data_IF_216271266629
#
_entry.id   IF_216271266629
#
_cell.length_a   1.000
_cell.length_b   1.000
_cell.length_c   1.000
_cell.angle_alpha   90.00
_cell.angle_beta   90.00
_cell.angle_gamma   90.00
#
_symmetry.space_group_name_H-M   'P 1'
#
loop_
_entity.id
_entity.type
_entity.pdbx_description
1 polymer ?
#
# COMPACT_ATOMS: atom_id res chain seq x y z
N UNK A 1 -10.56 8.33 -9.49
CA UNK A 1 -11.52 6.93 -8.71
C UNK A 1 -9.72 6.49 -8.62
N UNK A 2 -9.76 5.78 -7.31
CA UNK A 2 -8.43 4.91 -6.84
C UNK A 2 -8.71 3.51 -8.16
N UNK A 3 -8.69 4.01 -9.12
CA UNK A 3 -8.16 2.37 -9.85
C UNK A 3 -7.48 2.12 -10.13
N UNK A 4 -6.64 0.86 -9.85
CA UNK A 4 -5.95 0.48 -10.52
C UNK A 4 -5.92 0.52 -12.27
N UNK A 5 -5.28 0.34 -13.11
CA UNK A 5 -5.51 -0.07 -14.25
C UNK A 5 -6.58 -0.72 -15.09
N UNK A 6 -6.26 -1.76 -14.34
CA UNK A 6 -7.23 -3.10 -14.43
C UNK A 6 -9.11 -2.62 -13.85
N UNK A 7 -8.95 -2.19 -12.72
CA UNK A 7 -10.38 -1.61 -12.33
C UNK A 7 -10.84 -0.16 -12.87
N UNK A 8 -9.70 0.36 -13.48
CA UNK A 8 -10.42 1.67 -14.83
C UNK A 8 -10.80 0.94 -16.02
N UNK A 9 -10.26 0.00 -16.08
CA UNK A 9 -10.54 -1.01 -17.37
C UNK A 9 -12.10 -1.51 -17.00
N UNK A 10 -11.96 -2.28 -16.36
CA UNK A 10 -13.52 -2.90 -15.79
C UNK A 10 -14.57 -2.01 -15.34
N UNK A 11 -14.80 -0.30 -14.35
CA UNK A 11 -15.04 -0.17 -13.69
C UNK A 11 -15.28 -0.18 -11.86
N UNK A 12 -14.50 -1.40 -11.91
CA UNK A 12 -14.73 -1.97 -10.59
C UNK A 12 -14.66 -0.63 -9.75
N UNK A 13 -15.34 -1.20 -8.43
CA UNK A 13 -14.77 -0.05 -7.40
C UNK A 13 -13.43 -0.74 -6.45
N UNK A 14 -12.12 -0.18 -5.92
CA UNK A 14 -11.11 -0.89 -5.55
C UNK A 14 -11.61 -1.96 -4.42
N UNK A 15 -12.71 -2.09 -3.63
CA UNK A 15 -13.41 -3.20 -2.95
C UNK A 15 -13.67 -4.70 -3.48
N UNK A 16 -14.43 -4.19 -4.83
CA UNK A 16 -14.49 -5.17 -5.74
C UNK A 16 -13.57 -6.08 -6.36
N UNK A 17 -11.90 -5.17 -6.03
CA UNK A 17 -11.01 -5.68 -7.10
C UNK A 17 -10.41 -6.90 -7.16
N UNK A 18 -10.64 -7.84 -8.23
CA UNK A 18 -10.12 -9.17 -8.08
C UNK A 18 -8.46 -9.31 -7.68
N UNK A 19 -8.16 -8.30 -7.71
CA UNK A 19 -6.42 -8.32 -7.58
C UNK A 19 -6.63 -7.79 -5.71
N UNK A 20 -7.27 -8.02 -5.31
CA UNK A 20 -7.36 -8.00 -4.18
C UNK A 20 -7.03 -9.51 -3.32
N UNK A 21 -5.87 -9.76 -3.65
CA UNK A 21 -5.09 -11.17 -3.52
C UNK A 21 -4.48 -11.06 -1.98
N UNK A 22 -3.98 -12.40 -1.24
CA UNK A 22 -3.46 -12.77 -0.02
C UNK A 22 -2.35 -12.55 -0.09
N UNK A 23 -1.63 -12.56 -1.42
CA UNK A 23 -0.30 -12.40 -1.70
C UNK A 23 0.08 -11.71 -2.87
N UNK A 24 1.22 -11.16 -3.46
CA UNK A 24 1.58 -10.34 -4.57
C UNK A 24 3.32 -10.95 -5.03
N UNK A 25 3.23 -11.17 -6.12
CA UNK A 25 4.77 -10.64 -6.58
C UNK A 25 5.13 -9.57 -7.04
N UNK A 26 6.86 -9.49 -6.93
CA UNK A 26 7.09 -7.91 -7.04
C UNK A 26 6.94 -7.80 -8.57
N UNK A 27 6.75 -8.57 -9.60
CA UNK A 27 6.94 -8.20 -10.59
C UNK A 27 5.29 -7.43 -10.77
N UNK A 28 4.14 -7.78 -10.08
CA UNK A 28 2.86 -7.52 -10.33
C UNK A 28 2.56 -6.09 -9.24
N UNK A 29 3.59 -5.43 -8.76
CA UNK A 29 2.92 -4.55 -8.31
C UNK A 29 2.97 -3.34 -9.08
N UNK A 30 1.54 -2.63 -8.72
CA UNK A 30 1.54 -1.55 -9.46
C UNK A 30 0.74 -0.36 -8.71
N UNK A 31 1.01 -0.56 -7.51
CA UNK A 31 0.96 0.77 -6.33
C UNK A 31 -0.62 0.75 -6.49
N UNK A 32 -1.46 -0.47 -6.67
CA UNK A 32 -2.79 0.00 -6.44
C UNK A 32 -3.25 -0.20 -5.11
N UNK A 33 -4.49 0.16 -4.96
CA UNK A 33 -5.25 0.67 -3.58
C UNK A 33 -4.57 -0.68 -2.19
N UNK A 34 -5.30 -1.94 -2.97
CA UNK A 34 -4.88 -3.41 -1.94
C UNK A 34 -3.92 -3.41 -1.75
N UNK A 35 -2.81 -3.64 -3.15
CA UNK A 35 -1.30 -3.45 -3.53
C UNK A 35 -0.62 -2.98 -1.89
N UNK A 36 -1.31 -1.40 -1.91
CA UNK A 36 -0.53 -0.40 -1.24
C UNK A 36 -0.98 -0.68 0.61
N UNK A 37 -2.32 -1.30 0.68
CA UNK A 37 -2.36 -1.62 2.19
C UNK A 37 -1.74 -2.68 2.51
N UNK A 38 -1.22 -3.99 1.57
CA UNK A 38 -0.59 -5.46 1.30
C UNK A 38 0.47 -4.68 1.88
N UNK A 39 1.94 -3.27 1.13
CA UNK A 39 2.78 -3.35 1.18
C UNK A 39 2.55 -2.52 2.40
N UNK A 40 2.34 -2.22 3.29
CA UNK A 40 2.18 -1.43 4.26
C UNK A 40 1.80 -2.56 5.72
N UNK A 41 0.93 -3.38 5.30
CA UNK A 41 0.72 -4.57 6.55
C UNK A 41 2.30 -5.07 6.40
N UNK A 42 3.31 -5.33 5.50
CA UNK A 42 4.09 -5.93 5.60
C UNK A 42 5.28 -5.26 5.56
N UNK A 43 5.18 -3.69 5.75
CA UNK A 43 5.92 -2.75 5.69
C UNK A 43 7.60 -3.26 6.28
N UNK A 44 7.67 -3.79 7.80
CA UNK A 44 8.35 -4.06 8.91
C UNK A 44 9.47 -5.08 7.59
N UNK A 45 8.90 -6.25 7.43
CA UNK A 45 9.19 -7.36 6.97
C UNK A 45 10.18 -7.21 5.18
N UNK A 46 9.49 -5.47 4.73
CA UNK A 46 10.40 -5.61 3.45
C UNK A 46 11.09 -4.63 3.93
N UNK A 47 11.11 -3.86 5.01
CA UNK A 47 12.44 -3.14 5.79
C UNK A 47 14.32 -3.87 5.91
N UNK A 48 15.10 -2.77 5.74
CA UNK A 48 16.06 -3.19 6.04
C UNK A 48 16.55 -4.20 6.53
N UNK A 49 15.98 -3.84 8.43
CA UNK A 49 15.87 -5.35 9.11
C UNK A 49 15.95 -7.11 8.53
N UNK A 50 14.91 -6.94 7.92
CA UNK A 50 14.45 -8.42 7.54
C UNK A 50 14.92 -8.42 6.00
N UNK A 51 14.92 -7.71 4.86
CA UNK A 51 14.68 -7.50 3.68
C UNK A 51 14.70 -8.75 2.71
N UNK A 52 13.51 -9.37 3.29
CA UNK A 52 12.71 -10.74 2.74
C UNK A 52 11.30 -9.77 2.65
N UNK A 53 10.48 -10.54 0.92
CA UNK A 53 9.67 -10.90 0.18
C UNK A 53 8.78 -11.71 1.16
N UNK A 54 7.53 -11.52 1.44
CA UNK A 54 6.90 -12.58 2.20
C UNK A 54 6.49 -13.63 1.30
N UNK A 55 6.28 -14.57 2.06
CA UNK A 55 6.21 -16.11 1.34
C UNK A 55 5.12 -16.42 0.81
N UNK A 56 5.12 -16.58 -0.71
CA UNK A 56 3.66 -17.17 -1.22
C UNK A 56 3.12 -17.86 -0.24
N UNK A 57 1.70 -18.26 -0.02
CA UNK A 57 0.94 -18.74 0.78
C UNK A 57 0.77 -20.31 -0.11
N UNK A 58 0.30 -20.17 -1.81
CA UNK A 58 0.25 -21.50 -2.49
C UNK A 58 1.19 -21.99 -2.76
N UNK A 59 2.99 -21.39 -2.53
CA UNK A 59 3.88 -22.22 -2.62
C UNK A 59 3.83 -23.72 -1.77
N UNK A 60 2.94 -24.16 -1.54
CA UNK A 60 3.46 -25.68 -1.10
C UNK A 60 4.99 -25.87 -1.07
N UNK A 61 5.92 -25.81 0.03
CA UNK A 61 7.09 -26.50 -0.01
C UNK A 61 7.94 -27.42 -0.76
N UNK A 62 7.40 -28.11 -1.88
CA UNK A 62 8.09 -28.60 -2.82
C UNK A 62 8.67 -28.02 -3.81
N UNK A 63 10.07 -27.30 -4.03
CA UNK A 63 10.45 -26.50 -4.93
C UNK A 63 10.29 -27.55 -6.28
N UNK A 64 9.44 -27.48 -6.93
CA UNK A 64 9.65 -28.15 -8.50
C UNK A 64 10.72 -27.72 -9.04
N UNK A 65 11.98 -28.87 -9.53
CA UNK A 65 13.20 -28.33 -9.97
C UNK A 65 12.89 -28.31 -11.49
N UNK A 66 12.42 -27.33 -11.86
CA UNK A 66 12.21 -27.14 -13.68
C UNK A 66 11.87 -25.35 -13.77
N UNK A 67 11.64 -24.84 -13.57
CA UNK A 67 10.99 -23.64 -13.75
C UNK A 67 12.17 -22.55 -13.68
N UNK A 68 12.79 -22.13 -14.64
CA UNK A 68 13.27 -21.07 -14.54
C UNK A 68 13.54 -19.91 -13.66
N UNK A 69 13.75 -19.99 -12.27
CA UNK A 69 13.81 -18.32 -11.88
C UNK A 69 13.79 -17.47 -12.93
N UNK A 70 12.96 -16.39 -12.77
CA UNK A 70 12.92 -14.94 -14.20
C UNK A 70 14.73 -14.63 -13.41
N UNK A 71 15.13 -14.37 -14.30
CA UNK A 71 16.83 -13.79 -14.01
C UNK A 71 16.59 -12.33 -13.42
N UNK A 72 16.19 -12.22 -12.58
CA UNK A 72 16.91 -11.02 -11.68
C UNK A 72 18.10 -10.69 -11.16
N UNK A 73 18.70 -9.64 -11.81
CA UNK A 73 20.40 -9.82 -11.88
C UNK A 73 20.67 -8.93 -10.50
N UNK A 74 19.99 -9.05 -9.81
CA UNK A 74 19.86 -8.00 -7.97
C UNK A 74 19.82 -9.20 -6.83
N UNK A 75 20.69 -8.71 -5.71
CA UNK A 75 20.26 -9.27 -4.86
C UNK A 75 19.38 -9.68 -3.98
N UNK A 76 18.74 -10.79 -3.87
CA UNK A 76 17.82 -10.98 -3.04
C UNK A 76 16.65 -10.15 -2.10
N UNK A 77 17.71 -9.28 -1.48
CA UNK A 77 17.01 -7.92 -0.50
C UNK A 77 16.22 -6.69 -1.35
N UNK A 78 17.37 -6.56 -2.67
CA UNK A 78 17.12 -4.86 -3.41
C UNK A 78 15.72 -4.58 -3.66
N UNK A 79 15.14 -5.80 -4.33
CA UNK A 79 13.48 -5.25 -4.58
C UNK A 79 13.06 -4.96 -3.01
N UNK A 80 12.50 -6.32 -2.21
CA UNK A 80 12.04 -5.94 -0.69
C UNK A 80 12.21 -3.96 -0.37
N UNK A 81 13.79 -3.56 -0.18
CA UNK A 81 13.91 -2.71 0.62
C UNK A 81 13.79 -1.50 -0.41
N UNK A 82 13.79 -1.51 -2.13
CA UNK A 82 13.27 -0.48 -2.52
C UNK A 82 11.88 -0.22 -3.07
N UNK A 83 10.51 -1.47 -2.81
CA UNK A 83 9.47 -1.20 -2.32
C UNK A 83 9.23 -0.52 -0.85
N UNK A 84 10.23 -0.91 0.35
CA UNK A 84 9.68 -0.15 1.38
C UNK A 84 10.10 1.38 1.42
N UNK A 85 11.56 1.33 0.69
CA UNK A 85 12.36 2.96 0.91
C UNK A 85 10.81 3.28 -0.03
N UNK A 86 10.41 3.23 -1.20
CA UNK A 86 9.01 4.15 -2.15
C UNK A 86 8.05 4.48 -1.06
N UNK A 87 7.55 2.99 -0.11
CA UNK A 87 6.15 3.17 0.34
C UNK A 87 6.44 4.33 1.37
N UNK A 88 7.69 4.25 1.98
CA UNK A 88 8.02 4.99 3.56
C UNK A 88 8.04 6.35 2.87
N UNK A 89 9.20 6.82 1.17
CA UNK A 89 8.97 7.91 1.24
C UNK A 89 7.84 8.77 0.92
N UNK A 90 6.45 7.91 0.18
CA UNK A 90 5.06 8.12 -0.11
C UNK A 90 4.69 9.04 1.22
N UNK A 91 4.69 8.03 2.05
CA UNK A 91 3.58 8.44 3.65
C UNK A 91 4.83 9.72 4.13
N UNK A 92 5.63 9.37 3.82
CA UNK A 92 6.44 10.79 4.55
C UNK A 92 5.91 12.13 4.07
N UNK A 93 5.54 12.10 2.50
CA UNK A 93 4.95 13.51 1.63
C UNK A 93 3.85 13.74 2.30
N UNK A 94 3.07 12.68 2.89
CA UNK A 94 1.62 13.20 3.75
C UNK A 94 1.61 13.71 4.76
N UNK A 95 3.31 13.49 5.69
CA UNK A 95 3.22 14.22 6.90
C UNK A 95 2.34 13.64 7.81
N UNK A 96 1.43 14.69 9.02
CA UNK A 96 1.01 13.86 10.27
C UNK A 96 -0.11 13.32 9.64
N UNK A 97 -0.42 13.10 8.44
CA UNK A 97 -1.89 12.12 7.85
C UNK A 97 -1.28 11.51 7.34
N UNK A 98 0.46 11.22 6.88
CA UNK A 98 0.93 10.06 6.70
C UNK A 98 1.31 9.03 8.00
N UNK A 99 1.62 9.51 8.92
CA UNK A 99 1.90 8.85 10.34
C UNK A 99 0.83 8.25 10.86
N UNK A 100 -0.57 8.73 10.81
CA UNK A 100 -1.47 8.38 11.23
C UNK A 100 -2.29 7.14 9.86
N UNK A 101 -1.78 7.25 8.56
CA UNK A 101 -2.07 6.13 8.34
C UNK A 101 -0.82 4.87 8.55
N UNK A 102 -0.19 5.24 8.55
CA UNK A 102 1.17 4.51 9.06
C UNK A 102 1.02 3.51 10.35
N UNK A 103 0.74 4.29 11.54
CA UNK A 103 -0.39 3.68 12.74
C UNK A 103 -1.17 2.73 12.93
N UNK A 104 -1.61 3.22 11.46
CA UNK A 104 -3.54 2.20 11.24
C UNK A 104 -2.76 0.74 10.53
N UNK A 105 -1.42 0.87 9.18
CA UNK A 105 -1.35 -0.19 8.58
C UNK A 105 -0.26 -1.03 8.59
N UNK A 106 0.49 -0.14 8.89
CA UNK A 106 1.83 -0.88 9.40
C UNK A 106 1.76 -1.39 11.11
N UNK A 107 1.64 -0.57 12.01
CA UNK A 107 1.28 -1.14 13.28
C UNK A 107 -0.18 -1.83 13.90
N UNK A 108 -0.82 -1.43 12.54
CA UNK A 108 -2.49 -2.49 13.20
C UNK A 108 -2.97 -1.80 14.25
N UNK A 109 -2.89 -0.41 14.18
CA UNK A 109 -3.99 0.47 15.32
C UNK A 109 -5.54 0.46 14.70
N UNK A 110 -6.36 0.53 15.57
CA UNK A 110 -7.56 0.54 15.17
C UNK A 110 -7.79 1.83 14.82
N UNK A 111 -8.97 2.34 14.07
CA UNK A 111 -9.34 3.15 13.88
C UNK A 111 -10.11 4.29 14.95
N UNK A 112 -10.96 3.43 15.62
CA UNK A 112 -10.97 4.06 17.19
C UNK A 112 -9.87 4.16 17.79
N UNK A 113 -8.91 3.40 18.42
CA UNK A 113 -8.19 3.69 19.11
C UNK A 113 -7.57 4.76 18.70
N UNK A 114 -7.17 4.93 17.13
CA UNK A 114 -6.19 6.51 16.73
C UNK A 114 -7.56 7.69 16.53
N UNK A 115 -8.99 7.78 16.91
CA UNK A 115 -9.68 8.66 17.05
C UNK A 115 -9.82 9.11 18.76
N UNK A 116 -9.31 8.19 19.52
CA UNK A 116 -9.25 8.65 20.78
C UNK A 116 -7.92 9.38 21.18
N UNK A 117 -6.60 8.40 20.30
CA UNK A 117 -5.03 9.39 20.74
C UNK A 117 -5.56 10.69 20.54
N UNK A 118 -6.32 10.61 19.02
CA UNK A 118 -5.89 12.44 18.33
C UNK A 118 -7.05 13.14 18.80
N UNK A 119 -8.03 12.72 20.05
CA UNK A 119 -8.98 13.43 20.05
C UNK A 119 -10.06 13.57 18.86
N UNK A 120 -10.23 13.36 17.51
CA UNK A 120 -11.14 13.38 17.14
C UNK A 120 -12.03 12.20 16.71
N UNK A 121 -13.36 12.55 15.94
CA UNK A 121 -14.19 11.26 15.76
C UNK A 121 -13.77 10.41 14.48
N UNK A 122 -14.11 9.14 14.58
CA UNK A 122 -13.39 7.86 13.94
C UNK A 122 -13.77 8.11 12.31
N UNK A 123 -14.90 8.82 12.06
CA UNK A 123 -15.14 8.88 10.54
C UNK A 123 -14.60 9.93 10.12
N UNK A 124 -14.05 11.11 10.94
CA UNK A 124 -12.71 11.87 10.55
C UNK A 124 -11.44 11.59 10.59
N UNK A 125 -11.05 10.31 11.26
CA UNK A 125 -9.60 9.67 11.26
C UNK A 125 -9.87 8.55 9.55
N UNK A 126 -10.97 8.29 9.60
CA UNK A 126 -11.24 7.16 8.30
C UNK A 126 -10.67 8.36 7.03
N UNK A 127 -11.82 9.22 7.16
CA UNK A 127 -11.14 10.21 6.03
C UNK A 127 -9.91 10.65 5.75
N UNK A 128 -9.17 10.77 6.79
CA UNK A 128 -7.80 11.33 6.64
C UNK A 128 -6.77 10.13 6.36
N UNK A 129 -7.08 9.17 6.60
CA UNK A 129 -6.42 7.63 6.14
C UNK A 129 -6.74 7.40 4.81
N UNK A 130 -8.34 7.10 4.60
CA UNK A 130 -8.43 7.09 2.85
C UNK A 130 -7.55 8.07 2.15
N UNK A 131 -7.61 9.78 2.23
CA UNK A 131 -7.10 10.99 1.79
C UNK A 131 -5.50 10.10 1.32
N UNK A 132 -4.87 9.48 2.32
CA UNK A 132 -3.56 8.87 2.15
C UNK A 132 -3.09 8.53 1.36
N UNK A 133 -4.27 6.92 1.31
CA UNK A 133 -3.95 6.08 0.27
C UNK A 133 -4.23 6.16 -0.45
N UNK A 134 -5.20 7.23 -0.91
CA UNK A 134 -5.49 7.82 -2.21
C UNK A 134 -4.38 8.32 -3.32
N UNK A 135 -3.79 9.42 -2.19
CA UNK A 135 -2.50 9.91 -2.66
C UNK A 135 -1.12 9.03 -3.09
N UNK A 136 -0.91 7.91 -2.18
CA UNK A 136 0.09 7.15 -2.26
C UNK A 136 0.03 6.34 -3.26
N UNK A 137 -1.18 6.11 -3.74
CA UNK A 137 -1.80 5.01 -4.55
C UNK A 137 -1.13 5.63 -6.00
N UNK A 138 -0.95 4.48 -6.99
CA UNK A 138 -0.74 4.61 -8.78
C UNK A 138 0.83 4.45 -8.78
N UNK A 139 1.11 3.96 -9.83
CA UNK A 139 2.54 3.84 -10.83
C UNK A 139 3.60 4.80 -10.22
N UNK A 140 3.09 6.07 -10.74
CA UNK A 140 3.98 7.49 -10.70
C UNK A 140 3.64 8.18 -9.82
N UNK A 141 4.64 8.42 -9.04
CA UNK A 141 4.41 9.55 -8.05
C UNK A 141 3.73 10.67 -8.36
N UNK A 142 2.52 11.55 -7.52
CA UNK A 142 1.96 12.36 -8.22
C UNK A 142 3.16 13.64 -8.51
N UNK A 143 2.14 14.55 -9.38
CA UNK A 143 3.55 15.49 -9.83
C UNK A 143 2.85 16.99 -8.87
N UNK A 144 1.98 16.97 -7.82
CA UNK A 144 0.93 17.37 -7.37
C UNK A 144 1.93 16.73 -5.59
N UNK A 145 2.02 18.48 -4.58
CA UNK A 145 1.91 17.91 -3.48
C UNK A 145 0.86 17.33 -2.71
N UNK A 146 0.65 16.72 -1.73
CA UNK A 146 -0.01 16.13 -0.88
C UNK A 146 -1.06 17.38 -0.47
N UNK A 147 -0.78 18.57 -0.21
CA UNK A 147 -1.77 19.51 0.45
C UNK A 147 -2.50 20.29 -0.84
N UNK A 148 -1.78 20.04 -2.44
CA UNK A 148 -2.45 20.79 -3.00
C UNK A 148 -3.48 19.24 -3.41
N UNK A 149 -2.91 18.25 -3.50
CA UNK A 149 -4.07 16.87 -3.78
C UNK A 149 -5.61 16.90 -2.49
N UNK A 150 -5.07 17.34 -1.39
CA UNK A 150 -5.86 17.33 -0.25
C UNK A 150 -7.13 18.55 -0.55
N UNK A 151 -6.46 19.52 -1.28
CA UNK A 151 -7.56 21.15 -1.54
C UNK A 151 -8.24 20.07 -2.49
N UNK A 152 -8.02 19.80 -3.67
CA UNK A 152 -8.76 19.04 -4.55
C UNK A 152 -9.31 18.10 -4.74
N UNK A 153 -9.48 17.23 -3.35
CA UNK A 153 -9.77 15.87 -3.28
C UNK A 153 -11.32 16.01 -2.76
N UNK A 154 -12.15 15.83 -3.39
CA UNK A 154 -13.55 15.21 -3.33
C UNK A 154 -13.39 13.94 -3.07
N UNK A 155 -13.86 12.79 -1.85
CA UNK A 155 -14.00 11.88 -1.69
C UNK A 155 -15.79 11.30 -2.15
N UNK A 156 -15.72 10.61 -3.18
CA UNK A 156 -16.54 10.84 -4.18
C UNK A 156 -17.67 9.36 -3.41
N UNK A 157 -16.84 9.32 -2.78
CA UNK A 157 -18.37 8.26 -1.73
C UNK A 157 -17.51 8.05 0.11
N UNK A 158 -18.34 8.95 0.90
CA UNK A 158 -18.40 8.36 2.48
C UNK A 158 -19.14 8.83 2.98
N UNK A 159 -20.55 7.43 2.53
CA UNK A 159 -21.18 7.44 3.40
C UNK A 159 -21.32 5.90 4.53
#
# INVERSE_FOLDING_TARGET
MFQCQECRRHRWSWKECPTALPWYEPSDIRFCPNQMIWLMDNLNQLGPEVARWPNDPDSGGYYETGTRAPSYNGAYFEEPIGFHAEVTWRLEQCGKDGRLAGQHYVEGTDIFTLADLTHAAPGKVTRRVGRVLAYICGYRRKSRTYKEFKRSYSPKYGR
#
